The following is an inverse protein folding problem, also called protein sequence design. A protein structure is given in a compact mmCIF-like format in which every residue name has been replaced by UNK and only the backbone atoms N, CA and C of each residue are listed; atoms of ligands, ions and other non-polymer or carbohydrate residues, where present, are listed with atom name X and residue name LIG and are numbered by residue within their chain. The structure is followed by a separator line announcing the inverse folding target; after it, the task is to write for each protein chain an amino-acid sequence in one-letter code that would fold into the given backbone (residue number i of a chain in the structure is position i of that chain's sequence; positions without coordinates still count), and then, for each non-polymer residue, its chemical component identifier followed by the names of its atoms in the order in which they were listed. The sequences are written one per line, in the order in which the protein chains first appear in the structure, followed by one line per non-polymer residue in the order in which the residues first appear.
data_IF_921987024371
#
_entry.id   IF_921987024371
#
_cell.length_a   1.000
_cell.length_b   1.000
_cell.length_c   1.000
_cell.angle_alpha   90.00
_cell.angle_beta   90.00
_cell.angle_gamma   90.00
#
_symmetry.space_group_name_H-M   'P 1'
#
loop_
_entity.id
_entity.type
_entity.pdbx_description
1 polymer ?
#
# COMPACT_ATOMS: atom_id res chain seq x y z
N UNK A 1 -9.10 -5.21 23.52
CA UNK A 1 -8.85 -4.30 22.24
C UNK A 1 -9.91 -4.89 20.95
N UNK A 2 -10.60 -3.91 20.60
CA UNK A 2 -12.12 -4.21 19.64
C UNK A 2 -11.11 -3.91 18.36
N UNK A 3 -11.82 -5.46 18.14
CA UNK A 3 -11.09 -6.05 16.74
C UNK A 3 -11.75 -4.57 15.55
N UNK A 4 -13.03 -4.06 15.79
CA UNK A 4 -13.25 -3.30 14.86
C UNK A 4 -11.85 -2.21 15.04
N UNK A 5 -11.67 -1.54 15.17
CA UNK A 5 -10.57 -0.22 15.77
C UNK A 5 -8.97 -1.25 15.25
N UNK A 6 -8.96 -2.34 15.52
CA UNK A 6 -7.68 -3.02 15.06
C UNK A 6 -7.54 -3.02 13.43
N UNK A 7 -8.73 -3.52 12.57
CA UNK A 7 -8.73 -3.69 11.54
C UNK A 7 -8.73 -2.50 10.53
N UNK A 8 -9.64 -1.64 11.18
CA UNK A 8 -9.53 0.31 10.50
C UNK A 8 -7.44 0.03 10.58
N UNK A 9 -7.35 0.45 12.10
CA UNK A 9 -6.21 1.37 11.84
C UNK A 9 -4.57 0.52 11.17
N UNK A 10 -4.79 -0.96 10.90
CA UNK A 10 -3.68 -1.85 10.42
C UNK A 10 -3.68 -1.75 9.19
N UNK A 11 -3.97 -1.71 8.24
CA UNK A 11 -4.10 -1.14 6.60
C UNK A 11 -3.07 -0.24 6.56
N UNK A 12 -3.56 1.49 7.70
CA UNK A 12 -3.05 2.55 7.57
C UNK A 12 -1.94 2.98 7.93
N UNK A 13 -1.69 1.73 8.95
CA UNK A 13 -0.09 2.01 9.96
C UNK A 13 0.40 1.60 9.25
N UNK A 14 0.86 0.16 8.69
CA UNK A 14 1.13 -0.52 7.61
C UNK A 14 1.40 -0.02 6.49
N UNK A 15 0.55 0.86 5.76
CA UNK A 15 0.79 1.52 4.43
C UNK A 15 1.84 2.99 5.10
N UNK A 16 1.31 3.64 5.94
CA UNK A 16 2.49 4.13 6.11
C UNK A 16 4.37 3.39 6.51
N UNK A 17 4.54 2.56 6.97
CA UNK A 17 5.34 2.03 7.72
C UNK A 17 6.13 1.68 6.22
N UNK A 18 5.26 1.11 4.88
CA UNK A 18 5.97 0.60 4.22
C UNK A 18 6.26 1.81 3.21
N UNK A 19 5.62 3.10 2.83
CA UNK A 19 5.59 3.87 2.02
C UNK A 19 7.35 4.97 2.96
N UNK A 20 7.08 4.97 4.32
CA UNK A 20 8.79 5.39 4.78
C UNK A 20 9.67 4.49 4.47
N UNK A 21 9.85 3.09 4.64
CA UNK A 21 10.45 2.11 4.36
C UNK A 21 11.44 2.57 2.62
N UNK A 22 10.47 2.65 2.07
CA UNK A 22 10.48 2.54 0.85
C UNK A 22 11.03 4.30 0.37
N UNK A 23 10.99 5.32 0.82
CA UNK A 23 11.66 6.75 1.10
C UNK A 23 12.91 6.42 1.69
N UNK A 24 12.87 5.94 2.32
CA UNK A 24 14.68 5.81 3.11
C UNK A 24 15.25 4.82 2.51
N UNK A 25 14.90 3.83 1.41
CA UNK A 25 15.49 2.70 0.65
C UNK A 25 16.37 3.46 -0.12
N UNK A 26 15.37 4.27 -1.12
CA UNK A 26 15.63 5.04 -2.42
C UNK A 26 16.82 6.00 -2.13
N UNK A 27 16.58 6.77 -0.60
CA UNK A 27 17.75 7.75 -0.19
C UNK A 27 18.63 7.11 0.14
N UNK A 28 18.77 6.11 0.78
CA UNK A 28 20.36 5.17 0.83
C UNK A 28 20.84 4.64 -0.08
N UNK A 29 19.79 4.09 -1.25
CA UNK A 29 20.47 3.59 -2.46
C UNK A 29 20.80 4.48 -3.49
N UNK A 30 20.53 5.41 -3.71
CA UNK A 30 20.27 6.30 -5.24
C UNK A 30 21.29 7.41 -4.53
N UNK A 31 20.99 8.38 -3.03
CA UNK A 31 21.53 9.40 -2.65
C UNK A 31 20.65 10.19 -3.20
N UNK A 32 21.07 12.07 -3.25
CA UNK A 32 20.49 12.88 -4.41
C UNK A 32 21.70 12.90 -5.52
N UNK A 33 21.35 11.87 -6.44
CA UNK A 33 21.41 11.85 -7.82
C UNK A 33 20.71 12.21 -9.24
N UNK A 34 21.22 12.28 -10.22
CA UNK A 34 20.23 12.15 -11.23
C UNK A 34 19.12 11.36 -11.12
N UNK A 35 19.02 10.54 -10.31
CA UNK A 35 18.26 9.04 -10.52
C UNK A 35 17.06 9.61 -9.07
N UNK A 36 17.45 10.29 -8.28
CA UNK A 36 16.80 11.13 -7.28
C UNK A 36 14.77 11.71 -7.92
N UNK A 37 14.90 12.14 -9.07
CA UNK A 37 13.46 12.51 -9.70
C UNK A 37 12.97 11.48 -9.68
N UNK A 38 13.43 10.89 -10.83
CA UNK A 38 12.38 9.84 -11.35
C UNK A 38 12.09 8.56 -9.78
N UNK A 39 13.21 8.11 -8.64
CA UNK A 39 12.70 7.52 -7.46
C UNK A 39 11.87 8.63 -6.74
N UNK A 40 12.00 9.80 -6.72
CA UNK A 40 10.94 10.83 -5.69
C UNK A 40 9.58 10.23 -6.07
N UNK A 41 9.34 10.05 -8.34
CA UNK A 41 8.10 9.99 -8.23
C UNK A 41 7.17 8.57 -7.53
N UNK A 42 8.08 8.09 -7.70
CA UNK A 42 7.59 6.56 -7.26
C UNK A 42 6.86 6.50 -5.51
N UNK A 43 7.71 7.76 -4.72
CA UNK A 43 7.34 7.94 -3.41
C UNK A 43 6.05 8.83 -3.49
N UNK A 44 6.35 9.68 -4.43
CA UNK A 44 4.98 10.57 -4.70
C UNK A 44 3.85 9.58 -4.83
N UNK A 45 3.63 8.78 -5.93
CA UNK A 45 2.81 7.82 -6.10
C UNK A 45 2.30 7.07 -4.87
N UNK A 46 3.13 6.53 -4.13
CA UNK A 46 2.83 5.90 -2.63
C UNK A 46 2.42 6.48 -1.60
N UNK A 47 2.51 7.77 -1.53
CA UNK A 47 2.32 8.80 -0.90
C UNK A 47 0.91 9.52 -0.83
N UNK A 48 0.60 9.44 -2.35
CA UNK A 48 -0.57 10.24 -3.20
C UNK A 48 -1.56 8.74 -2.54
N UNK A 49 -0.82 7.89 -3.18
CA UNK A 49 -2.34 6.45 -2.95
C UNK A 49 -2.58 6.05 -1.41
N UNK A 50 -1.41 6.41 -0.59
CA UNK A 50 -1.50 5.98 0.90
C UNK A 50 -2.74 7.00 1.31
N UNK A 51 -2.93 8.50 1.14
CA UNK A 51 -3.49 9.33 1.91
C UNK A 51 -5.13 9.66 0.89
N UNK A 52 -4.86 8.70 -0.23
CA UNK A 52 -6.13 8.55 -0.94
C UNK A 52 -6.47 7.43 -0.34
N UNK A 53 -5.90 6.18 -0.12
CA UNK A 53 -6.77 4.76 0.71
C UNK A 53 -7.56 5.33 2.41
N UNK A 54 -6.97 6.17 2.98
CA UNK A 54 -7.56 6.34 4.43
C UNK A 54 -8.67 7.12 4.06
N UNK A 55 -8.84 8.28 3.12
CA UNK A 55 -10.47 8.20 2.49
C UNK A 55 -11.07 7.21 1.92
N UNK A 56 -10.60 6.31 1.24
CA UNK A 56 -11.67 5.84 0.35
C UNK A 56 -11.41 4.30 0.56
N UNK A 57 -11.44 3.47 1.84
CA UNK A 57 -10.56 2.37 1.64
C UNK A 57 -10.89 1.28 0.71
N UNK A 58 -11.51 1.11 -0.17
CA UNK A 58 -11.85 0.33 -1.49
C UNK A 58 -11.13 0.50 -2.36
N UNK A 59 -11.00 2.07 -2.72
CA UNK A 59 -10.61 2.40 -3.88
C UNK A 59 -8.99 2.19 -3.80
N UNK A 60 -8.61 2.83 -2.44
CA UNK A 60 -7.12 2.43 -1.78
C UNK A 60 -6.53 0.93 -2.11
N UNK A 61 -7.35 0.13 -1.59
CA UNK A 61 -7.24 -0.88 -1.44
C UNK A 61 -6.86 -1.54 -3.14
N UNK A 62 -7.85 -1.00 -3.94
CA UNK A 62 -7.31 -1.16 -5.47
C UNK A 62 -6.14 -0.88 -6.02
N UNK A 63 -5.97 0.62 -5.60
CA UNK A 63 -4.96 1.39 -6.03
C UNK A 63 -3.32 0.45 -5.41
N UNK A 64 -3.62 -0.05 -4.77
CA UNK A 64 -2.30 -0.95 -4.28
C UNK A 64 -2.50 -2.09 -4.66
N UNK A 65 -3.22 -2.66 -4.97
CA UNK A 65 -3.13 -4.12 -6.01
C UNK A 65 -2.55 -3.62 -6.97
N UNK A 66 -2.94 -2.50 -7.76
CA UNK A 66 -2.79 -2.13 -8.94
C UNK A 66 -1.12 -1.95 -8.54
N UNK A 67 -0.78 -1.27 -7.95
CA UNK A 67 0.59 -0.42 -7.98
C UNK A 67 1.61 -2.13 -7.64
N UNK A 68 0.79 -3.28 -6.87
CA UNK A 68 1.79 -4.45 -7.12
C UNK A 68 2.04 -5.18 -8.50
N UNK A 69 0.95 -5.09 -8.98
CA UNK A 69 0.98 -5.46 -9.83
C UNK A 69 1.95 -5.07 -11.24
N UNK A 70 1.72 -3.72 -11.68
CA UNK A 70 2.96 -2.91 -11.92
C UNK A 70 4.21 -3.35 -11.51
N UNK A 71 4.22 -3.15 -10.54
CA UNK A 71 5.82 -3.56 -9.71
C UNK A 71 6.34 -5.17 -10.15
N UNK A 72 4.76 -5.86 -10.21
CA UNK A 72 5.83 -7.30 -10.29
C UNK A 72 5.82 -7.29 -12.10
N UNK A 73 5.12 -6.80 -13.29
CA UNK A 73 5.93 -6.93 -14.39
C UNK A 73 6.65 -5.80 -14.76
N UNK A 74 7.08 -4.85 -13.81
CA UNK A 74 8.41 -4.33 -14.49
C UNK A 74 9.33 -5.31 -13.64
N UNK A 75 9.25 -5.91 -12.95
CA UNK A 75 10.49 -6.77 -12.11
C UNK A 75 11.08 -7.62 -13.24
N UNK A 76 9.48 -8.45 -13.83
CA UNK A 76 9.59 -9.95 -14.76
C UNK A 76 10.05 -9.13 -16.17
N UNK A 77 9.55 -7.98 -16.64
CA UNK A 77 10.53 -7.06 -17.45
C UNK A 77 11.94 -6.88 -17.36
N UNK A 78 12.16 -6.39 -16.76
CA UNK A 78 13.85 -6.51 -15.93
C UNK A 78 14.41 -7.28 -16.03
N UNK A 79 14.24 -8.42 -15.49
CA UNK A 79 14.55 -9.83 -15.00
C UNK A 79 15.28 -9.38 -13.87
N UNK A 80 14.79 -9.09 -12.93
CA UNK A 80 15.88 -8.75 -12.05
C UNK A 80 15.12 -9.70 -11.03
N UNK A 81 15.97 -10.13 -10.10
CA UNK A 81 16.56 -11.13 -8.73
C UNK A 81 15.07 -11.72 -8.14
N UNK A 82 15.19 -12.54 -7.69
CA UNK A 82 13.90 -13.24 -6.80
C UNK A 82 13.70 -12.24 -5.91
N UNK A 83 14.75 -11.91 -5.25
CA UNK A 83 14.13 -10.84 -3.77
C UNK A 83 13.79 -9.59 -3.98
N UNK A 84 13.72 -8.93 -5.54
CA UNK A 84 12.88 -7.75 -5.68
C UNK A 84 11.24 -8.22 -5.66
N UNK A 85 10.62 -10.04 -6.14
CA UNK A 85 9.44 -10.07 -6.05
C UNK A 85 8.86 -9.40 -4.69
N UNK A 86 9.88 -10.11 -3.79
CA UNK A 86 9.14 -9.75 -2.18
C UNK A 86 9.15 -8.18 -1.88
N UNK A 87 9.07 -7.13 -2.67
CA UNK A 87 9.43 -5.94 -2.43
C UNK A 87 7.77 -5.94 -3.30
N UNK A 88 7.28 -6.78 -3.84
CA UNK A 88 5.74 -6.39 -3.97
C UNK A 88 4.69 -7.12 -2.85
N UNK A 89 5.19 -7.58 -2.55
CA UNK A 89 4.57 -8.42 -1.54
C UNK A 89 3.73 -7.92 -0.73
N UNK A 90 4.14 -6.62 0.28
CA UNK A 90 3.68 -6.00 1.18
C UNK A 90 2.44 -5.07 0.96
N UNK A 91 2.39 -4.60 -0.79
CA UNK A 91 1.59 -3.91 -1.80
C UNK A 91 0.17 -4.25 -1.64
N UNK A 92 0.78 -5.41 -2.05
CA UNK A 92 -0.62 -6.59 -2.30
C UNK A 92 -1.19 -7.09 -1.02
N UNK A 93 -0.67 -7.14 0.04
CA UNK A 93 -0.84 -7.15 1.54
C UNK A 93 -1.94 -6.12 2.02
N UNK A 94 -1.36 -5.05 2.07
CA UNK A 94 -2.01 -3.76 2.11
C UNK A 94 -3.66 -3.78 1.14
N UNK A 95 -2.91 -3.88 0.01
CA UNK A 95 -4.12 -3.79 -0.90
C UNK A 95 -5.65 -4.52 -0.25
N UNK A 96 -5.58 -5.83 -0.19
CA UNK A 96 -6.01 -6.90 0.48
C UNK A 96 -6.88 -6.37 2.15
N UNK A 97 -6.02 -6.18 3.11
CA UNK A 97 -6.47 -5.94 4.46
C UNK A 97 -7.55 -4.47 3.86
N UNK A 98 -7.01 -3.36 3.41
CA UNK A 98 -7.82 -2.25 2.63
C UNK A 98 -9.18 -2.82 2.17
N UNK A 99 -9.57 -3.52 1.24
CA UNK A 99 -10.92 -4.32 0.79
C UNK A 99 -11.49 -4.95 2.07
N UNK A 100 -11.01 -5.57 3.25
CA UNK A 100 -10.79 -6.86 3.89
C UNK A 100 -11.67 -5.57 5.33
N UNK A 101 -11.05 -4.39 5.30
CA UNK A 101 -11.74 -3.62 6.39
C UNK A 101 -12.64 -3.03 5.80
N UNK A 102 -13.03 -2.37 4.61
CA UNK A 102 -14.00 -2.30 3.58
C UNK A 102 -15.03 -3.08 4.21
N UNK A 103 -15.14 -4.12 3.61
CA UNK A 103 -16.55 -5.54 3.95
C UNK A 103 -16.48 -5.47 5.23
N UNK A 104 -15.99 -5.75 6.17
CA UNK A 104 -16.13 -5.61 7.69
C UNK A 104 -16.83 -4.23 8.26
N UNK A 105 -16.70 -3.33 7.63
CA UNK A 105 -17.02 -1.96 8.69
C UNK A 105 -18.98 -1.56 7.74
N UNK A 106 -18.75 -2.33 6.51
CA UNK A 106 -19.96 -2.08 6.09
C UNK A 106 -21.22 -3.24 6.35
N UNK A 107 -20.64 -4.39 7.00
CA UNK A 107 -21.18 -5.36 7.68
C UNK A 107 -21.59 -4.80 8.73
N UNK A 108 -20.60 -4.51 9.30
CA UNK A 108 -20.75 -4.06 11.11
C UNK A 108 -21.78 -2.82 11.40
N UNK A 109 -22.04 -1.63 10.16
CA UNK A 109 -22.89 -0.92 9.95
C UNK A 109 -24.43 -1.20 10.05
N UNK A 110 -24.82 -2.38 8.68
CA UNK A 110 -25.68 -2.77 8.30
C UNK A 110 -26.14 -3.85 9.49
N UNK A 111 -25.59 -4.60 10.43
CA UNK A 111 -25.98 -5.35 11.94
C UNK A 111 -26.29 -4.34 12.65
N UNK A 112 -25.84 -2.63 12.46
CA UNK A 112 -26.63 -1.87 13.64
C UNK A 112 -27.83 -1.45 13.25
N UNK A 113 -28.20 -1.63 12.24
CA UNK A 113 -29.23 -0.53 11.87
C UNK A 113 -30.41 -2.01 11.90
N UNK A 114 -30.29 -3.16 11.81
CA UNK A 114 -30.93 -4.30 11.74
C UNK A 114 -31.62 -4.29 13.70
N UNK A 115 -31.31 -3.46 14.21
CA UNK A 115 -31.87 -3.54 15.86
C UNK A 115 -32.55 -2.12 16.26
#
# INVERSE_FOLDING_TARGET
MDLRNTLHWLPRLLSAVVVLIWILGVVVAVGFTEYFIPGSLIWMILVSTTLMAWKTEIFGGFLFLVLGVVFMIFIFGNKLSAGYYLASAPLFAIGALYITDYFYQEKAEQAEVEF
#
